data_IF_827200033591
#
_entry.id   IF_827200033591
#
_cell.length_a   1.000
_cell.length_b   1.000
_cell.length_c   1.000
_cell.angle_alpha   90.00
_cell.angle_beta   90.00
_cell.angle_gamma   90.00
#
_symmetry.space_group_name_H-M   'P 1'
#
loop_
_entity.id
_entity.type
_entity.pdbx_description
1 polymer ?
#
# COMPACT_ATOMS: atom_id res chain seq x y z
N UNK A 1 -33.80 -4.38 -9.65
CA UNK A 1 -33.80 -5.75 -10.28
C UNK A 1 -32.45 -5.93 -9.66
N UNK A 2 -32.03 -7.37 -8.79
CA UNK A 2 -30.73 -7.54 -8.77
C UNK A 2 -29.99 -8.56 -9.97
N UNK A 3 -29.20 -7.82 -10.34
CA UNK A 3 -28.22 -8.22 -11.26
C UNK A 3 -27.70 -9.70 -11.35
N UNK A 4 -27.98 -10.62 -12.32
CA UNK A 4 -27.62 -12.18 -12.77
C UNK A 4 -26.09 -12.69 -12.30
N UNK A 5 -25.66 -11.55 -11.69
CA UNK A 5 -23.96 -11.82 -11.09
C UNK A 5 -23.96 -11.83 -9.92
N UNK A 6 -24.79 -12.01 -9.41
CA UNK A 6 -24.61 -11.92 -7.67
C UNK A 6 -24.42 -13.25 -7.03
N UNK A 7 -24.47 -14.42 -8.20
CA UNK A 7 -23.38 -15.97 -7.63
C UNK A 7 -22.08 -15.66 -8.13
N UNK A 8 -21.40 -14.72 -8.80
CA UNK A 8 -20.36 -14.72 -9.04
C UNK A 8 -19.39 -13.36 -8.51
N UNK A 9 -20.70 -12.34 -8.27
CA UNK A 9 -19.96 -10.67 -7.63
C UNK A 9 -19.49 -10.43 -6.74
N UNK A 10 -19.09 -9.56 -6.71
CA UNK A 10 -17.92 -8.91 -5.38
C UNK A 10 -18.85 -9.04 -4.37
N UNK A 11 -20.04 -8.68 -4.52
CA UNK A 11 -21.19 -8.63 -2.85
C UNK A 11 -20.76 -9.58 -2.65
N UNK A 12 -20.70 -11.17 -2.90
CA UNK A 12 -20.20 -12.02 -1.91
C UNK A 12 -19.06 -12.13 -0.80
N UNK A 13 -17.85 -11.84 -1.35
CA UNK A 13 -16.75 -11.91 -1.14
C UNK A 13 -16.74 -11.63 0.31
N UNK A 14 -17.02 -10.88 0.75
CA UNK A 14 -16.97 -10.60 2.08
C UNK A 14 -18.08 -11.34 3.45
N UNK A 15 -19.11 -11.72 2.85
CA UNK A 15 -20.09 -12.17 3.33
C UNK A 15 -20.03 -14.10 3.08
N UNK A 16 -18.71 -14.46 2.89
CA UNK A 16 -18.94 -15.83 2.16
C UNK A 16 -17.49 -16.37 3.54
N UNK A 17 -18.17 -17.29 4.41
CA UNK A 17 -17.60 -17.94 5.52
C UNK A 17 -16.79 -19.01 4.32
N UNK A 18 -15.36 -18.18 4.93
CA UNK A 18 -13.95 -19.15 4.25
C UNK A 18 -12.79 -20.18 5.33
N UNK A 19 -13.84 -20.17 6.41
CA UNK A 19 -13.51 -20.44 7.72
C UNK A 19 -12.62 -21.90 7.60
N UNK A 20 -13.77 -23.12 6.50
CA UNK A 20 -12.60 -24.15 6.33
C UNK A 20 -11.67 -24.27 5.57
N UNK A 21 -11.97 -23.16 4.37
CA UNK A 21 -10.29 -22.70 4.03
C UNK A 21 -9.30 -22.64 4.27
N UNK A 22 -9.60 -21.46 5.81
CA UNK A 22 -8.43 -20.90 6.09
C UNK A 22 -7.87 -21.98 7.28
N UNK A 23 -9.14 -22.97 7.60
CA UNK A 23 -8.24 -24.35 8.66
C UNK A 23 -7.07 -24.93 8.04
N UNK A 24 -6.56 -24.78 7.04
CA UNK A 24 -5.35 -25.30 6.34
C UNK A 24 -4.17 -24.05 6.13
N UNK A 25 -4.61 -23.02 6.37
CA UNK A 25 -3.43 -22.08 6.38
C UNK A 25 -3.23 -21.02 7.93
N UNK A 26 -2.34 -20.14 8.18
CA UNK A 26 -2.43 -19.47 9.06
C UNK A 26 -3.60 -18.66 8.60
N UNK A 27 -4.73 -18.32 9.28
CA UNK A 27 -5.74 -17.62 8.99
C UNK A 27 -5.36 -16.23 9.17
N UNK A 28 -6.03 -15.05 8.90
CA UNK A 28 -5.72 -13.63 9.40
C UNK A 28 -6.10 -13.78 10.80
N UNK A 29 -5.43 -12.75 11.28
CA UNK A 29 -5.76 -12.04 12.77
C UNK A 29 -6.67 -11.43 12.66
N UNK A 30 -8.15 -11.90 13.22
CA UNK A 30 -9.56 -11.02 12.98
C UNK A 30 -9.39 -10.15 14.72
N UNK A 31 -9.85 -9.43 15.21
CA UNK A 31 -9.64 -8.68 16.59
C UNK A 31 -11.37 -8.11 16.55
N UNK A 32 -11.64 -8.20 17.42
CA UNK A 32 -12.89 -6.59 18.09
C UNK A 32 -12.29 -5.85 18.81
N UNK A 33 -11.03 -5.43 19.23
CA UNK A 33 -10.22 -4.47 19.88
C UNK A 33 -11.47 -3.11 18.74
N UNK A 34 -11.46 -2.47 19.61
CA UNK A 34 -11.88 -1.06 19.26
C UNK A 34 -11.23 -0.02 20.06
N UNK A 35 -9.75 -0.33 20.50
CA UNK A 35 -9.16 0.22 20.79
C UNK A 35 -8.54 1.72 19.98
N UNK A 36 -8.52 2.97 20.24
CA UNK A 36 -7.91 4.00 19.46
C UNK A 36 -6.72 4.67 20.60
N UNK A 37 -5.69 4.90 19.71
CA UNK A 37 -4.55 5.39 20.46
C UNK A 37 -4.57 7.16 20.49
N UNK A 38 -3.82 7.53 21.56
CA UNK A 38 -3.61 8.97 21.38
C UNK A 38 -3.62 9.81 20.00
N UNK A 39 -3.63 10.57 19.87
CA UNK A 39 -3.19 11.52 18.37
C UNK A 39 -1.96 12.11 18.99
N UNK A 40 -0.73 11.60 18.28
CA UNK A 40 0.64 12.36 18.33
C UNK A 40 0.75 13.17 17.50
N UNK A 41 2.20 13.97 16.70
CA UNK A 41 2.43 15.07 16.54
C UNK A 41 2.08 14.55 14.84
N UNK A 42 1.21 15.85 14.42
CA UNK A 42 1.03 15.98 12.69
C UNK A 42 1.88 16.82 12.17
N UNK A 43 1.78 16.94 11.23
CA UNK A 43 2.59 17.56 10.35
C UNK A 43 4.36 17.51 10.26
N UNK A 44 4.54 16.40 11.07
CA UNK A 44 6.12 16.21 11.27
C UNK A 44 6.98 15.16 10.06
N UNK A 45 7.87 15.38 10.03
CA UNK A 45 8.91 14.50 9.59
C UNK A 45 10.22 14.41 9.97
N UNK A 46 9.99 13.21 10.54
CA UNK A 46 11.20 12.41 11.48
C UNK A 46 12.39 11.70 10.80
N UNK A 47 13.61 11.76 10.52
CA UNK A 47 14.43 11.28 10.45
C UNK A 47 15.35 10.05 10.80
N UNK A 48 14.72 8.92 10.46
CA UNK A 48 15.42 7.88 11.82
C UNK A 48 15.33 6.80 10.72
N UNK A 49 15.34 5.34 11.52
CA UNK A 49 14.99 3.99 11.17
C UNK A 49 13.45 3.89 11.09
N UNK A 50 12.60 2.97 9.96
CA UNK A 50 11.09 3.02 10.12
C UNK A 50 10.95 1.58 10.67
N UNK A 51 11.91 0.98 11.44
CA UNK A 51 12.19 -0.36 11.78
C UNK A 51 11.38 0.10 13.90
N UNK A 52 11.96 1.46 13.54
CA UNK A 52 11.53 1.78 15.26
C UNK A 52 11.21 3.19 14.62
N UNK A 53 9.55 3.38 14.91
CA UNK A 53 8.78 4.68 14.93
C UNK A 53 8.22 5.02 16.38
N UNK A 54 8.90 4.49 17.01
CA UNK A 54 8.33 5.10 18.49
C UNK A 54 7.73 6.68 19.08
N UNK A 55 8.20 7.47 17.78
CA UNK A 55 7.68 8.58 17.92
C UNK A 55 6.36 9.03 17.98
N UNK A 56 5.98 7.80 16.67
CA UNK A 56 4.25 7.56 16.16
C UNK A 56 3.88 6.78 17.25
N UNK A 57 2.45 7.06 17.79
CA UNK A 57 1.73 6.65 18.85
C UNK A 57 1.17 5.12 18.43
N UNK A 58 1.24 4.22 18.94
CA UNK A 58 0.19 2.66 18.33
C UNK A 58 -1.03 3.32 18.04
N UNK A 59 -2.03 2.38 17.50
CA UNK A 59 -3.28 2.51 17.20
C UNK A 59 -3.58 4.01 16.83
N UNK A 60 -2.93 4.89 16.34
CA UNK A 60 -3.32 6.33 16.02
C UNK A 60 -3.15 6.51 14.61
N UNK A 61 -3.03 5.94 13.33
CA UNK A 61 -2.72 6.07 12.15
C UNK A 61 -4.17 5.19 11.46
N UNK A 62 -4.37 6.11 10.97
CA UNK A 62 -5.74 5.53 9.81
C UNK A 62 -5.31 4.69 8.58
N UNK A 63 -4.34 5.21 7.88
CA UNK A 63 -4.08 5.11 6.52
C UNK A 63 -1.85 4.92 7.03
N UNK A 64 -1.71 3.79 6.44
CA UNK A 64 -0.30 3.90 6.21
C UNK A 64 -0.16 3.67 4.31
N UNK A 65 0.14 4.53 4.23
CA UNK A 65 0.31 4.38 2.31
C UNK A 65 2.19 5.01 1.56
N UNK A 66 2.59 4.22 1.36
CA UNK A 66 4.02 3.91 1.10
C UNK A 66 4.34 2.97 -0.05
N UNK A 67 5.75 3.59 -0.33
CA UNK A 67 6.40 2.71 -1.76
C UNK A 67 7.47 2.42 -1.26
N UNK A 68 8.42 1.53 -0.58
CA UNK A 68 9.27 0.86 -0.36
C UNK A 68 10.51 1.03 -1.29
N UNK A 69 11.69 1.33 -1.30
CA UNK A 69 12.57 1.17 -1.84
C UNK A 69 12.59 -0.55 -2.80
N UNK A 70 12.91 -0.96 -4.11
CA UNK A 70 12.60 -1.95 -4.75
C UNK A 70 13.68 -2.92 -4.61
N UNK A 71 14.88 -2.58 -4.17
CA UNK A 71 16.30 -3.59 -4.25
C UNK A 71 16.66 -3.73 -5.56
N UNK A 72 16.51 -2.99 -6.73
CA UNK A 72 16.87 -2.71 -7.59
C UNK A 72 18.30 -2.12 -8.28
N UNK A 73 19.31 -2.06 -7.22
CA UNK A 73 20.42 -2.06 -7.12
C UNK A 73 20.83 -0.77 -7.86
N UNK A 74 19.65 0.50 -8.01
CA UNK A 74 19.66 1.50 -8.18
C UNK A 74 20.92 2.60 -7.13
N UNK A 75 21.46 3.65 -7.48
CA UNK A 75 22.32 4.52 -6.80
C UNK A 75 21.28 4.92 -5.50
N UNK A 76 20.46 5.24 -5.20
CA UNK A 76 19.41 6.09 -4.53
C UNK A 76 19.69 4.84 -3.51
N UNK A 77 19.60 3.72 -3.44
CA UNK A 77 19.20 2.30 -2.72
C UNK A 77 20.96 2.34 -1.80
N UNK A 78 22.06 2.85 -2.53
CA UNK A 78 22.56 3.22 -2.26
C UNK A 78 23.25 3.91 -1.20
N UNK A 79 22.46 5.16 -1.50
CA UNK A 79 22.41 6.45 -0.98
C UNK A 79 21.76 6.61 0.10
N UNK A 80 20.81 5.36 0.41
CA UNK A 80 19.48 5.39 1.53
C UNK A 80 20.27 5.13 2.56
N UNK A 81 21.28 4.45 2.54
CA UNK A 81 22.74 4.55 3.97
C UNK A 81 23.82 4.26 3.62
N UNK A 82 25.01 5.47 4.70
CA UNK A 82 25.54 5.16 5.43
C UNK A 82 25.48 4.07 6.49
N UNK A 83 24.99 2.50 6.26
CA UNK A 83 24.86 1.42 7.40
C UNK A 83 23.64 0.71 7.03
N UNK A 84 22.96 0.90 6.60
CA UNK A 84 21.58 0.47 6.53
C UNK A 84 21.14 -0.36 4.96
N UNK A 85 22.36 -0.26 3.31
CA UNK A 85 22.21 -1.48 2.47
C UNK A 85 21.61 -2.56 3.06
N UNK A 86 20.50 -3.02 2.53
CA UNK A 86 20.69 -4.96 3.19
C UNK A 86 22.10 -5.68 1.65
N UNK A 87 22.53 -6.52 2.67
CA UNK A 87 23.45 -7.03 1.63
C UNK A 87 23.05 -8.12 0.51
N UNK A 88 22.06 -8.70 0.60
CA UNK A 88 20.97 -9.77 -0.62
C UNK A 88 19.59 -9.40 -0.06
N UNK A 89 19.07 -10.07 -1.04
CA UNK A 89 17.45 -9.70 -1.13
C UNK A 89 16.70 -10.47 0.16
N UNK A 90 17.40 -11.26 0.81
CA UNK A 90 16.54 -12.05 1.73
C UNK A 90 16.57 -11.11 3.28
N UNK A 91 17.47 -10.43 3.56
CA UNK A 91 17.82 -9.34 4.19
C UNK A 91 17.01 -7.65 3.97
N UNK A 92 16.83 -7.24 2.65
CA UNK A 92 16.10 -6.48 2.30
C UNK A 92 14.49 -7.31 2.93
N UNK A 93 13.91 -8.33 2.30
CA UNK A 93 12.77 -8.76 2.58
C UNK A 93 12.45 -8.98 4.17
N UNK A 94 13.41 -9.06 5.35
CA UNK A 94 13.15 -8.79 6.13
C UNK A 94 13.09 -7.61 6.98
N UNK A 95 13.91 -6.61 6.37
CA UNK A 95 13.95 -5.03 7.37
C UNK A 95 12.90 -4.51 5.88
N UNK A 96 12.33 -4.90 5.10
CA UNK A 96 10.37 -4.63 5.07
C UNK A 96 9.80 -5.17 5.71
N UNK A 97 9.57 -6.71 6.26
CA UNK A 97 8.86 -6.99 6.90
C UNK A 97 9.00 -6.10 8.53
N UNK A 98 9.81 -6.10 8.81
CA UNK A 98 10.32 -5.07 10.27
C UNK A 98 9.60 -3.69 9.94
N UNK A 99 9.61 -3.24 9.27
CA UNK A 99 8.78 -1.80 8.81
C UNK A 99 7.61 -1.70 8.75
N UNK A 100 7.54 -3.05 7.99
CA UNK A 100 5.53 -3.25 7.81
C UNK A 100 5.14 -3.75 9.07
N UNK A 101 5.97 -4.44 9.69
CA UNK A 101 5.38 -4.84 11.08
C UNK A 101 5.08 -3.21 12.28
N UNK A 102 5.70 -2.92 12.05
CA UNK A 102 6.08 -1.25 12.67
C UNK A 102 4.99 -0.71 12.65
N UNK A 103 5.01 -0.20 11.28
CA UNK A 103 3.50 0.34 10.29
C UNK A 103 2.15 -0.21 10.85
N UNK A 104 1.97 -1.57 11.09
CA UNK A 104 0.53 -1.96 11.03
C UNK A 104 0.64 -2.12 12.19
N UNK A 105 1.62 -2.24 13.75
CA UNK A 105 1.55 -1.50 15.18
C UNK A 105 0.62 -0.18 15.08
N UNK A 106 1.35 1.07 14.51
CA UNK A 106 0.57 2.21 14.45
C UNK A 106 -0.66 2.86 13.73
N UNK A 107 -1.02 1.26 12.66
CA UNK A 107 -2.37 1.77 12.54
C UNK A 107 -3.51 1.72 13.77
N UNK A 108 -4.58 2.13 13.41
CA UNK A 108 -5.31 2.11 14.47
C UNK A 108 -6.70 0.58 14.06
N UNK A 109 -7.26 -0.46 14.87
CA UNK A 109 -7.56 -1.26 14.60
C UNK A 109 -8.95 -0.90 13.51
N UNK A 110 -8.96 -1.88 12.12
CA UNK A 110 -9.40 -1.87 10.99
C UNK A 110 -8.91 -0.53 10.12
N UNK A 111 -7.85 0.21 10.44
CA UNK A 111 -6.79 1.22 9.56
C UNK A 111 -6.09 0.15 8.56
N UNK A 112 -5.83 1.38 7.34
CA UNK A 112 -5.07 0.37 6.19
C UNK A 112 -3.56 0.19 5.83
N UNK A 113 -2.95 -0.47 5.25
CA UNK A 113 -1.99 -0.37 4.85
C UNK A 113 -1.83 -0.03 3.22
N UNK A 114 -1.93 0.58 2.46
CA UNK A 114 -1.55 0.63 0.92
C UNK A 114 0.11 0.86 0.68
N UNK A 115 0.85 -0.63 0.20
CA UNK A 115 2.03 -0.61 -0.36
C UNK A 115 1.83 -0.84 -1.98
N UNK A 116 2.43 0.73 -2.15
CA UNK A 116 2.83 0.60 -3.73
C UNK A 116 4.37 -0.40 -3.98
N UNK A 117 4.33 -1.13 -5.08
CA UNK A 117 5.76 -1.83 -5.29
C UNK A 117 5.73 -2.40 -6.92
N UNK A 118 7.08 -2.42 -7.63
CA UNK A 118 6.76 -2.50 -8.84
C UNK A 118 7.52 -4.67 -8.57
N UNK A 119 7.39 -5.36 -9.77
CA UNK A 119 8.18 -6.22 -10.25
C UNK A 119 9.09 -5.70 -10.86
N UNK A 120 10.30 -6.16 -10.41
CA UNK A 120 11.50 -5.22 -11.18
C UNK A 120 11.85 -6.74 -12.02
N UNK A 121 12.07 -6.52 -13.52
CA UNK A 121 12.64 -7.75 -14.43
C UNK A 121 13.69 -7.57 -14.12
N UNK A 122 14.40 -8.94 -12.88
CA UNK A 122 15.28 -9.66 -12.18
C UNK A 122 15.19 -11.03 -13.61
N UNK A 123 16.65 -11.25 -13.62
CA UNK A 123 17.12 -13.02 -13.87
C UNK A 123 17.64 -13.48 -12.85
N UNK A 124 17.08 -14.77 -12.55
CA UNK A 124 15.36 -15.21 -12.85
C UNK A 124 14.60 -13.90 -12.57
N UNK A 125 13.47 -13.56 -12.94
CA UNK A 125 12.21 -13.22 -12.48
C UNK A 125 11.91 -13.31 -10.89
N UNK A 126 11.15 -12.48 -10.12
CA UNK A 126 11.31 -12.08 -8.61
C UNK A 126 10.29 -11.50 -8.50
N UNK A 127 8.95 -11.97 -8.17
CA UNK A 127 7.70 -11.23 -7.83
C UNK A 127 7.92 -10.09 -6.66
N UNK A 128 8.42 -8.75 -6.55
CA UNK A 128 7.85 -8.18 -4.83
C UNK A 128 6.67 -7.83 -4.42
N UNK A 129 5.73 -7.86 -5.49
CA UNK A 129 4.13 -8.07 -4.98
C UNK A 129 4.29 -9.50 -4.24
N UNK A 130 4.55 -10.16 -4.81
CA UNK A 130 4.01 -11.86 -3.94
C UNK A 130 4.94 -11.90 -2.50
N UNK A 131 5.84 -11.26 -3.09
CA UNK A 131 6.90 -11.30 -1.51
C UNK A 131 5.87 -10.45 -0.26
N UNK A 132 5.46 -9.31 -1.19
CA UNK A 132 5.33 -8.23 -0.15
C UNK A 132 3.40 -8.71 0.48
N UNK A 133 3.11 -9.57 -0.75
CA UNK A 133 1.29 -10.01 -0.09
C UNK A 133 1.42 -11.42 1.32
N UNK A 134 3.10 -11.73 0.84
CA UNK A 134 3.32 -13.03 2.01
C UNK A 134 3.86 -12.50 3.36
N UNK A 135 4.31 -11.33 3.09
CA UNK A 135 4.99 -10.50 3.87
C UNK A 135 3.30 -10.14 5.03
N UNK A 136 2.71 -9.57 4.51
CA UNK A 136 1.39 -9.10 4.84
C UNK A 136 0.11 -9.83 5.35
N UNK A 137 0.10 -11.43 4.87
CA UNK A 137 -0.88 -12.13 4.89
C UNK A 137 -0.25 -12.79 6.03
N UNK A 138 0.86 -13.29 5.29
CA UNK A 138 1.82 -14.66 6.25
C UNK A 138 2.36 -14.42 7.50
N UNK A 139 3.09 -13.80 7.32
CA UNK A 139 4.25 -13.26 8.53
C UNK A 139 3.23 -11.90 9.38
N UNK A 140 2.75 -10.84 8.86
CA UNK A 140 1.52 -9.86 9.47
C UNK A 140 0.63 -10.42 10.11
N UNK A 141 -0.27 -11.52 9.53
CA UNK A 141 -1.59 -11.91 9.76
C UNK A 141 -2.42 -10.85 8.99
N UNK A 142 -2.16 -9.47 8.73
CA UNK A 142 -2.98 -8.80 8.05
C UNK A 142 -4.14 -9.36 7.38
N UNK A 143 -5.41 -8.87 7.41
CA UNK A 143 -6.64 -9.26 6.70
C UNK A 143 -6.38 -8.24 4.81
N UNK A 144 -5.74 -9.07 4.13
CA UNK A 144 -5.90 -8.77 2.67
C UNK A 144 -6.82 -7.96 1.92
N UNK A 145 -7.19 -6.70 1.61
CA UNK A 145 -8.33 -6.43 1.04
C UNK A 145 -8.50 -6.50 -0.50
N UNK A 146 -7.46 -6.56 -1.02
CA UNK A 146 -7.01 -6.51 -2.67
C UNK A 146 -5.57 -5.99 -2.88
N UNK A 147 -5.76 -5.88 -4.44
CA UNK A 147 -4.36 -5.79 -4.97
C UNK A 147 -5.30 -4.56 -5.93
N UNK A 148 -4.31 -3.33 -6.07
CA UNK A 148 -4.41 -2.55 -7.40
C UNK A 148 -3.49 -2.90 -8.30
N UNK A 149 -4.05 -2.93 -9.38
CA UNK A 149 -2.99 -2.47 -10.91
C UNK A 149 -2.75 -1.23 -11.38
N UNK A 150 -1.87 -0.50 -10.42
CA UNK A 150 -1.71 0.75 -11.15
C UNK A 150 -0.96 0.78 -12.55
N UNK A 151 -1.50 1.11 -13.55
CA UNK A 151 -0.97 1.10 -15.00
C UNK A 151 -0.48 2.81 -14.88
N UNK A 152 0.82 2.70 -14.97
CA UNK A 152 1.55 3.85 -15.39
C UNK A 152 1.32 4.53 -16.56
N UNK A 153 0.99 3.77 -17.92
CA UNK A 153 0.68 4.47 -19.48
C UNK A 153 0.01 3.56 -20.13
N UNK A 154 -0.71 3.62 -20.94
CA UNK A 154 -0.85 2.95 -22.05
C UNK A 154 0.46 2.47 -23.72
N UNK A 155 0.88 1.94 -23.50
CA UNK A 155 1.96 1.25 -24.50
C UNK A 155 2.65 1.35 -24.18
N UNK A 156 3.45 1.11 -25.31
CA UNK A 156 5.22 0.94 -24.88
C UNK A 156 6.07 2.00 -25.40
N UNK A 157 5.88 3.32 -24.54
CA UNK A 157 7.40 4.46 -24.73
C UNK A 157 8.31 3.68 -23.65
N UNK A 158 9.43 3.75 -24.27
CA UNK A 158 10.58 3.55 -23.17
C UNK A 158 11.88 2.67 -24.07
N UNK A 159 12.65 2.88 -23.25
CA UNK A 159 13.95 2.30 -23.50
C UNK A 159 14.14 0.78 -22.93
N UNK A 160 13.02 0.13 -23.11
CA UNK A 160 12.99 -1.43 -22.82
C UNK A 160 13.99 -2.44 -23.68
N UNK A 161 14.32 -3.30 -23.43
CA UNK A 161 14.48 -4.58 -23.66
C UNK A 161 13.69 -5.56 -24.15
N UNK A 162 13.74 -5.62 -25.49
CA UNK A 162 12.24 -6.60 -26.09
C UNK A 162 12.99 -7.94 -26.07
N UNK A 163 14.24 -8.20 -25.89
CA UNK A 163 14.84 -9.52 -25.93
C UNK A 163 14.93 -9.57 -27.31
N UNK A 164 14.41 -10.80 -27.86
CA UNK A 164 14.05 -11.20 -29.30
C UNK A 164 13.30 -10.88 -29.91
N UNK A 165 13.00 -9.69 -30.86
CA UNK A 165 11.94 -8.74 -31.25
C UNK A 165 11.37 -9.68 -32.54
N UNK A 166 10.39 -9.83 -32.71
CA UNK A 166 9.34 -10.70 -33.57
C UNK A 166 9.53 -12.08 -33.59
N UNK A 167 10.30 -12.56 -32.71
CA UNK A 167 10.93 -13.86 -32.80
C UNK A 167 10.27 -14.38 -31.70
N UNK A 168 9.84 -15.58 -31.19
CA UNK A 168 9.12 -16.00 -30.01
C UNK A 168 10.68 -17.02 -29.26
N UNK A 169 11.85 -17.13 -29.74
CA UNK A 169 13.02 -17.40 -29.07
C UNK A 169 13.13 -16.83 -27.74
N UNK A 170 12.91 -15.39 -27.26
CA UNK A 170 13.51 -15.28 -26.05
C UNK A 170 12.76 -13.98 -25.97
N UNK A 171 11.52 -13.43 -25.82
CA UNK A 171 10.45 -12.08 -26.12
C UNK A 171 10.63 -11.75 -24.22
N UNK A 172 10.81 -10.13 -23.90
CA UNK A 172 10.55 -9.79 -22.40
C UNK A 172 9.53 -8.77 -22.45
N UNK A 173 8.64 -9.30 -21.38
CA UNK A 173 7.40 -8.52 -21.05
C UNK A 173 8.16 -7.27 -20.43
N UNK A 174 7.62 -6.02 -20.56
CA UNK A 174 7.91 -4.92 -20.33
C UNK A 174 6.98 -4.26 -19.25
N UNK A 175 7.30 -3.99 -17.97
CA UNK A 175 7.04 -3.54 -17.36
C UNK A 175 6.13 -1.75 -17.00
N UNK A 176 4.64 -2.36 -17.62
CA UNK A 176 4.41 -0.71 -17.39
C UNK A 176 2.96 -0.45 -16.16
N UNK A 177 3.34 -1.53 -15.37
CA UNK A 177 2.32 -1.66 -14.52
C UNK A 177 3.05 -1.71 -12.98
N UNK A 178 2.40 -0.99 -11.25
CA UNK A 178 2.95 -1.60 -10.52
C UNK A 178 1.88 -1.73 -9.65
N UNK A 179 2.35 -2.40 -8.51
CA UNK A 179 0.70 -3.01 -7.09
C UNK A 179 0.69 -2.37 -6.35
N UNK A 180 -0.51 -1.57 -5.85
CA UNK A 180 -0.82 -1.13 -4.60
C UNK A 180 -1.38 -2.26 -3.83
N UNK A 181 -0.79 -2.99 -2.78
CA UNK A 181 -1.03 -3.86 -2.21
C UNK A 181 -2.20 -3.19 -0.92
N UNK A 182 -3.35 -3.74 -0.65
CA UNK A 182 -4.19 -3.22 0.62
C UNK A 182 -4.27 -4.09 1.60
N UNK A 183 -4.20 -4.08 2.87
CA UNK A 183 -4.43 -4.53 3.98
C UNK A 183 -5.41 -3.96 5.29
N UNK A 184 -5.49 -4.71 5.98
CA UNK A 184 -6.29 -3.71 7.34
C UNK A 184 -6.09 -4.66 8.34
N UNK A 185 -6.10 -4.07 9.56
CA UNK A 185 -5.53 -4.05 10.66
C UNK A 185 -6.81 -4.96 11.91
N UNK A 186 -6.74 -6.01 11.72
CA UNK A 186 -7.88 -6.91 12.81
C UNK A 186 -8.71 -6.99 12.24
N UNK A 187 -9.27 -5.79 11.42
CA UNK A 187 -11.05 -5.34 11.26
C UNK A 187 -11.24 -5.38 10.02
N UNK A 188 -11.95 -5.82 9.22
CA UNK A 188 -12.35 -5.26 7.91
C UNK A 188 -13.26 -3.74 7.74
N UNK A 189 -13.82 -3.38 8.58
CA UNK A 189 -14.37 -1.67 9.09
C UNK A 189 -13.23 -1.28 9.65
N UNK A 190 -13.32 0.45 9.71
CA UNK A 190 -12.35 0.73 10.66
C UNK A 190 -13.80 0.74 11.97
N UNK A 191 -12.68 1.37 13.07
CA UNK A 191 -13.35 1.61 14.54
C UNK A 191 -14.38 2.76 14.08
N UNK A 192 -16.08 2.41 14.38
CA UNK A 192 -16.81 3.55 14.37
C UNK A 192 -16.64 5.60 14.69
N UNK A 193 -16.36 6.09 13.92
CA UNK A 193 -16.03 7.52 13.85
C UNK A 193 -17.23 7.72 15.05
N UNK A 194 -18.16 7.05 14.62
CA UNK A 194 -19.27 6.87 15.99
C UNK A 194 -19.22 6.64 17.18
N UNK A 195 -17.76 6.68 17.92
CA UNK A 195 -17.72 6.77 19.24
C UNK A 195 -16.44 6.95 20.13
N UNK A 196 -15.42 8.20 19.23
CA UNK A 196 -14.30 8.69 19.81
C UNK A 196 -15.05 9.52 21.00
N UNK A 197 -16.21 10.03 21.74
CA UNK A 197 -16.79 10.68 22.46
C UNK A 197 -18.06 10.44 22.70
N UNK A 198 -18.96 9.47 22.82
CA UNK A 198 -20.28 8.75 22.65
C UNK A 198 -21.07 9.49 22.09
N UNK A 199 -20.55 10.54 20.84
CA UNK A 199 -21.25 11.32 19.47
C UNK A 199 -20.99 11.27 18.36
N UNK A 200 -21.98 10.25 17.97
CA UNK A 200 -21.91 9.97 16.35
C UNK A 200 -20.71 11.35 15.50
N UNK A 201 -19.49 10.97 15.22
CA UNK A 201 -18.52 11.38 14.52
C UNK A 201 -18.99 11.19 13.25
N UNK A 202 -19.57 11.74 12.55
CA UNK A 202 -19.82 11.41 10.89
C UNK A 202 -18.65 12.07 9.98
N UNK A 203 -17.78 11.36 9.98
CA UNK A 203 -16.70 11.20 9.67
C UNK A 203 -16.64 12.46 8.06
N UNK A 204 -16.60 13.32 7.85
CA UNK A 204 -16.38 14.11 6.18
C UNK A 204 -15.88 12.93 4.96
N UNK A 205 -16.10 11.85 4.22
CA UNK A 205 -15.45 11.15 3.26
C UNK A 205 -15.26 12.60 2.28
N UNK A 206 -14.08 12.59 1.89
CA UNK A 206 -13.26 13.48 0.65
C UNK A 206 -13.92 12.94 -0.81
N UNK A 207 -13.82 11.53 -0.95
CA UNK A 207 -14.20 10.84 -2.34
C UNK A 207 -15.41 11.71 -3.11
N UNK A 208 -15.77 12.50 -3.99
CA UNK A 208 -16.78 12.52 -4.69
C UNK A 208 -17.39 11.17 -5.27
N UNK A 209 -18.77 11.30 -5.44
CA UNK A 209 -19.55 9.58 -5.37
C UNK A 209 -18.85 9.16 -7.02
N UNK A 210 -18.89 9.99 -8.14
CA UNK A 210 -18.24 9.78 -9.78
C UNK A 210 -17.37 8.63 -9.07
N UNK A 211 -15.94 9.86 -8.75
CA UNK A 211 -14.80 9.54 -8.35
C UNK A 211 -14.58 7.87 -7.60
N UNK A 212 -15.93 7.34 -6.98
CA UNK A 212 -15.17 6.43 -5.54
C UNK A 212 -15.91 5.13 -6.53
N UNK A 213 -16.63 5.31 -7.14
CA UNK A 213 -17.02 4.57 -8.68
C UNK A 213 -15.16 3.89 -9.17
N UNK A 214 -14.99 5.14 -9.71
CA UNK A 214 -13.80 4.78 -10.27
C UNK A 214 -12.63 3.89 -9.29
N UNK A 215 -12.30 4.79 -8.59
CA UNK A 215 -11.54 4.86 -6.99
C UNK A 215 -11.19 2.78 -6.43
N UNK A 216 -12.99 2.70 -6.59
CA UNK A 216 -13.04 0.87 -6.41
C UNK A 216 -13.04 0.24 -7.34
N UNK A 217 -12.17 0.49 -8.51
CA UNK A 217 -11.67 -0.78 -9.53
C UNK A 217 -10.29 -1.37 -8.82
N UNK A 218 -9.85 -2.58 -9.25
CA UNK A 218 -8.79 -3.04 -9.34
C UNK A 218 -7.58 -2.54 -10.69
N UNK A 219 -7.83 -1.45 -11.53
CA UNK A 219 -7.06 -1.13 -12.12
C UNK A 219 -7.27 0.23 -12.27
N UNK A 220 -6.41 1.24 -11.93
CA UNK A 220 -5.88 2.61 -11.95
C UNK A 220 -5.04 3.20 -12.72
N UNK A 221 -5.69 4.01 -14.01
CA UNK A 221 -4.82 4.65 -15.34
C UNK A 221 -4.29 6.14 -14.46
N UNK A 222 -3.53 6.01 -13.86
CA UNK A 222 -3.19 7.44 -13.38
C UNK A 222 -1.12 7.55 -14.18
N UNK A 223 -0.81 8.28 -14.71
CA UNK A 223 -0.15 8.77 -15.48
C UNK A 223 1.36 8.62 -14.71
N UNK A 224 2.66 8.39 -14.63
CA UNK A 224 3.67 8.57 -13.78
C UNK A 224 4.09 9.54 -13.50
N UNK A 225 4.71 9.52 -12.49
CA UNK A 225 5.43 11.18 -11.95
C UNK A 225 7.15 11.01 -12.58
N UNK A 226 7.36 12.29 -13.43
CA UNK A 226 8.40 12.30 -13.71
C UNK A 226 9.71 13.22 -12.40
N UNK A 227 10.68 11.45 -12.56
CA UNK A 227 12.07 11.54 -11.87
C UNK A 227 12.49 13.01 -12.05
N UNK A 228 12.88 13.49 -13.07
CA UNK A 228 13.91 14.69 -13.43
C UNK A 228 12.58 15.78 -12.68
N UNK A 229 11.90 16.15 -12.39
CA UNK A 229 10.76 17.32 -11.91
C UNK A 229 11.01 16.95 -10.32
N UNK A 230 11.16 16.14 -9.85
CA UNK A 230 10.57 15.75 -8.45
C UNK A 230 11.77 15.62 -7.56
N UNK A 231 12.83 15.58 -8.77
CA UNK A 231 14.49 14.54 -8.13
C UNK A 231 14.68 13.39 -7.46
N UNK A 232 13.49 12.94 -7.51
CA UNK A 232 13.27 11.08 -7.35
C UNK A 232 13.62 10.00 -8.27
N UNK A 233 14.36 8.86 -8.14
CA UNK A 233 14.13 8.11 -9.16
C UNK A 233 13.34 7.16 -9.61
N UNK A 234 12.18 7.66 -8.59
CA UNK A 234 11.63 6.78 -8.96
C UNK A 234 10.08 7.05 -7.95
N UNK A 235 9.54 8.43 -8.54
CA UNK A 235 8.69 8.99 -7.34
C UNK A 235 6.89 8.01 -7.71
N UNK A 236 6.15 7.84 -6.92
CA UNK A 236 4.69 7.59 -7.15
C UNK A 236 4.00 8.97 -7.46
N UNK A 237 3.17 9.34 -7.88
CA UNK A 237 2.38 10.54 -8.35
C UNK A 237 1.45 10.92 -7.40
N UNK A 238 1.35 12.23 -6.99
CA UNK A 238 0.63 12.42 -6.18
C UNK A 238 -0.91 12.12 -6.12
N UNK A 239 -1.36 11.96 -7.05
CA UNK A 239 -2.86 11.57 -7.27
C UNK A 239 -3.27 9.95 -7.30
N UNK A 240 -2.19 9.09 -6.77
CA UNK A 240 -2.11 8.02 -6.62
C UNK A 240 -2.38 7.47 -5.02
N UNK A 241 -1.88 8.77 -3.98
CA UNK A 241 -1.60 8.89 -2.83
C UNK A 241 -2.82 9.53 -2.08
N UNK A 242 -3.41 10.94 -3.64
CA UNK A 242 -4.78 11.32 -3.32
C UNK A 242 -5.90 10.14 -3.52
N UNK A 243 -5.86 9.21 -4.20
CA UNK A 243 -6.50 8.15 -4.34
C UNK A 243 -7.11 6.81 -3.27
N UNK A 244 -5.54 6.85 -2.84
CA UNK A 244 -5.39 5.77 -1.45
C UNK A 244 -6.31 6.57 -0.07
N UNK A 245 -6.03 8.52 -0.27
CA UNK A 245 -6.98 8.81 0.56
C UNK A 245 -7.84 9.14 0.88
N UNK A 246 -8.63 9.27 -0.25
CA UNK A 246 -10.16 9.50 -0.82
C UNK A 246 -10.83 8.31 0.11
N UNK A 247 -10.66 7.13 -0.97
CA UNK A 247 -10.91 5.92 -0.46
C UNK A 247 -10.79 5.24 1.30
N UNK A 248 -9.91 6.43 1.73
CA UNK A 248 -9.20 5.05 3.22
C UNK A 248 -9.34 5.89 4.52
N UNK A 249 -9.59 7.32 4.10
CA UNK A 249 -9.50 8.36 5.20
C UNK A 249 -10.64 9.35 5.09
N UNK A 250 -10.92 9.66 6.43
CA UNK A 250 -11.94 10.94 6.82
C UNK A 250 -11.05 12.28 6.83
N UNK A 251 -11.46 13.43 6.56
CA UNK A 251 -11.13 14.69 6.77
C UNK A 251 -10.39 14.58 8.28
N UNK A 252 -9.41 15.03 8.45
CA UNK A 252 -8.80 14.98 9.91
C UNK A 252 -7.96 13.74 10.47
N UNK A 253 -7.85 12.52 9.77
CA UNK A 253 -7.58 11.05 9.83
C UNK A 253 -6.32 11.71 9.72
N UNK A 254 -4.95 10.44 10.70
CA UNK A 254 -3.62 10.49 10.29
C UNK A 254 -2.84 9.49 9.19
N UNK A 255 -2.27 10.05 8.55
CA UNK A 255 -1.95 9.40 7.75
C UNK A 255 -0.17 9.11 7.66
N UNK A 256 0.53 8.13 7.32
CA UNK A 256 1.62 7.87 7.85
C UNK A 256 2.56 7.08 6.56
N UNK A 257 3.44 7.46 6.35
CA UNK A 257 4.78 7.01 5.10
C UNK A 257 6.32 6.73 5.81
N UNK A 258 6.44 5.35 5.82
CA UNK A 258 7.56 5.14 6.45
C UNK A 258 8.65 5.57 5.80
N UNK A 259 8.87 5.09 4.41
CA UNK A 259 9.70 5.71 3.07
C UNK A 259 9.23 6.99 2.11
N UNK A 260 9.00 8.02 2.90
CA UNK A 260 8.49 9.22 2.07
C UNK A 260 9.04 9.78 1.45
N UNK A 261 10.29 9.24 0.96
CA UNK A 261 11.40 9.52 -0.56
C UNK A 261 11.35 11.27 -0.40
N UNK A 262 10.26 11.99 -1.40
CA UNK A 262 10.22 13.32 -1.71
C UNK A 262 9.51 13.94 -1.50
N UNK A 263 8.40 13.14 -0.43
CA UNK A 263 7.29 13.69 0.24
C UNK A 263 6.07 13.32 -0.34
N UNK A 264 5.86 13.31 -1.42
CA UNK A 264 4.51 12.48 -2.02
C UNK A 264 3.36 12.55 -1.41
N UNK A 265 3.11 11.93 -0.59
CA UNK A 265 2.40 11.70 0.63
C UNK A 265 1.78 12.84 1.48
N UNK A 266 3.03 13.75 2.29
CA UNK A 266 2.81 14.63 2.75
C UNK A 266 1.91 15.87 1.67
N UNK A 267 2.19 15.80 0.22
CA UNK A 267 1.85 16.59 -0.61
C UNK A 267 0.17 16.64 -0.49
N UNK A 268 -0.01 14.81 -0.87
CA UNK A 268 -1.49 14.54 -0.97
C UNK A 268 -1.93 14.36 0.12
N UNK A 269 -1.72 14.67 1.42
CA UNK A 269 -2.61 14.85 2.36
C UNK A 269 -2.89 16.33 2.47
N UNK A 270 -2.14 17.55 2.35
CA UNK A 270 -1.81 18.80 2.56
C UNK A 270 -3.24 18.74 1.55
N UNK A 271 -3.54 18.55 -0.22
CA UNK A 271 -4.33 18.24 -0.90
C UNK A 271 -5.77 18.05 -0.36
N UNK A 272 -6.06 17.17 -0.04
CA UNK A 272 -6.94 16.28 0.70
C UNK A 272 -7.68 17.11 2.02
#
# INVERSE_FOLDING_TARGET
MGTSTSSFGVSKRESHDSSDFYSRFAPPQISDDDTLGETGEIDVMYVGDARDMSKVPDGSVALVVTSPPYFAGKEYETALGEGHVPADYIEYLTMLRDVLRESARKLEPGGRLAVNVANLGRKPYRSLAADVTTILQDDLRLLLRGEVVWQKQRGASGSCAWGSYQSPANPVLRDTTERVIIASKGRFDRVGLGNRSGQSIEGTATVPGDEFMEATLDVWEIPAESATRVGHPAPFPVALVERCLHLFTYEGDIVLDPFMGSGTTAVAAKNT
#
